data_IF_520482827622
#
_entry.id   IF_520482827622
#
_cell.length_a   1.000
_cell.length_b   1.000
_cell.length_c   1.000
_cell.angle_alpha   90.00
_cell.angle_beta   90.00
_cell.angle_gamma   90.00
#
_symmetry.space_group_name_H-M   'P 1'
#
loop_
_entity.id
_entity.type
_entity.pdbx_description
1 polymer ?
#
# COMPACT_ATOMS: atom_id res chain seq x y z
N UNK A 1 2.31 16.04 11.48
CA UNK A 1 1.39 16.30 12.24
C UNK A 1 -0.08 17.42 11.48
N UNK A 2 0.58 17.78 10.62
CA UNK A 2 -0.22 19.21 9.66
C UNK A 2 -0.89 18.03 9.07
N UNK A 3 -0.55 16.75 8.04
CA UNK A 3 -0.78 16.19 7.22
C UNK A 3 -2.04 15.07 7.95
N UNK A 4 -1.86 14.93 9.34
CA UNK A 4 -3.34 14.29 10.03
C UNK A 4 -3.71 14.77 10.31
N UNK A 5 -3.93 16.28 10.95
CA UNK A 5 -5.10 17.46 10.70
C UNK A 5 -5.97 17.55 9.85
N UNK A 6 -5.29 17.37 8.65
CA UNK A 6 -6.07 17.49 7.37
C UNK A 6 -6.71 16.81 7.41
N UNK A 7 -6.64 15.20 7.42
CA UNK A 7 -7.37 14.07 7.09
C UNK A 7 -8.64 13.86 8.49
N UNK A 8 -8.02 13.79 9.27
CA UNK A 8 -8.91 14.29 10.07
C UNK A 8 -10.20 15.13 9.98
N UNK A 9 -10.10 16.26 9.64
CA UNK A 9 -10.85 17.25 9.29
C UNK A 9 -11.83 16.46 7.90
N UNK A 10 -10.93 16.04 7.06
CA UNK A 10 -11.76 15.51 6.03
C UNK A 10 -12.56 14.27 6.54
N UNK A 11 -12.64 13.58 7.74
CA UNK A 11 -13.40 12.72 8.13
C UNK A 11 -13.95 13.47 9.94
N UNK A 12 -14.48 14.64 9.38
CA UNK A 12 -15.55 14.93 10.54
C UNK A 12 -16.75 14.01 10.78
N UNK A 13 -17.14 14.23 11.64
CA UNK A 13 -18.07 13.39 11.73
C UNK A 13 -18.55 11.74 11.21
N UNK A 14 -17.02 11.47 11.08
CA UNK A 14 -16.80 9.69 10.75
C UNK A 14 -16.35 9.19 11.75
N UNK A 15 -15.61 10.02 12.67
CA UNK A 15 -14.75 9.70 13.86
C UNK A 15 -15.51 9.85 15.15
N UNK A 16 -14.96 8.51 16.12
CA UNK A 16 -15.48 8.04 17.39
C UNK A 16 -14.30 8.09 18.11
N UNK A 17 -13.79 8.91 18.84
CA UNK A 17 -12.98 8.99 19.46
C UNK A 17 -13.23 8.21 21.11
N UNK A 18 -14.25 8.28 21.46
CA UNK A 18 -15.04 7.55 22.71
C UNK A 18 -14.89 5.94 22.84
N UNK A 19 -15.16 5.90 21.72
CA UNK A 19 -15.18 4.36 21.30
C UNK A 19 -13.76 3.68 21.28
N UNK A 20 -12.22 4.50 20.51
CA UNK A 20 -10.76 3.93 20.40
C UNK A 20 -10.49 3.24 21.96
N UNK A 21 -10.13 2.05 21.58
CA UNK A 21 -9.42 1.53 22.65
C UNK A 21 -7.46 2.08 22.39
N UNK A 22 -7.57 2.87 23.68
CA UNK A 22 -6.37 3.51 24.26
C UNK A 22 -4.78 3.16 23.87
N UNK A 23 -5.31 1.72 24.24
CA UNK A 23 -3.79 1.10 24.11
C UNK A 23 -3.23 0.86 22.96
N UNK A 24 -4.43 0.26 22.17
CA UNK A 24 -4.12 -0.10 20.42
C UNK A 24 -3.58 1.39 19.89
N UNK A 25 -4.70 2.66 19.94
CA UNK A 25 -4.01 4.09 19.62
C UNK A 25 -2.53 4.19 20.10
N UNK A 26 -2.15 4.24 20.79
CA UNK A 26 -0.84 4.04 21.93
C UNK A 26 0.19 3.30 20.99
N UNK A 27 0.19 2.03 20.23
CA UNK A 27 0.68 1.26 20.03
C UNK A 27 0.72 1.95 18.86
N UNK A 28 -0.09 1.59 17.49
CA UNK A 28 -0.08 2.19 16.25
C UNK A 28 0.68 3.65 16.28
N UNK A 29 -0.03 4.38 17.11
CA UNK A 29 1.17 5.62 16.83
C UNK A 29 2.14 5.89 17.19
N UNK A 30 3.10 4.95 18.24
CA UNK A 30 4.49 4.67 18.43
C UNK A 30 4.72 4.43 16.81
N UNK A 31 4.44 3.49 16.20
CA UNK A 31 5.07 2.77 15.59
C UNK A 31 4.51 3.61 13.96
N UNK A 32 3.36 4.60 13.69
CA UNK A 32 3.33 5.80 12.84
C UNK A 32 4.67 6.56 13.04
N UNK A 33 4.61 7.09 14.14
CA UNK A 33 5.54 8.52 14.20
C UNK A 33 6.76 8.33 14.23
N UNK A 34 7.67 6.87 14.69
CA UNK A 34 8.83 6.46 13.55
C UNK A 34 9.20 6.12 12.54
N UNK A 35 8.27 5.97 11.86
CA UNK A 35 7.45 6.58 10.14
C UNK A 35 8.48 7.71 9.27
N UNK A 36 7.40 8.51 10.50
CA UNK A 36 7.16 9.64 10.74
C UNK A 36 8.41 10.54 10.72
N UNK A 37 9.17 10.45 11.74
CA UNK A 37 10.48 10.79 11.70
C UNK A 37 11.86 10.63 11.53
N UNK A 38 11.32 9.36 10.83
CA UNK A 38 12.50 8.69 10.03
C UNK A 38 12.74 8.58 8.20
N UNK A 39 11.37 9.18 7.84
CA UNK A 39 11.03 9.65 6.11
C UNK A 39 10.93 10.76 6.85
N UNK A 40 10.95 11.44 5.10
CA UNK A 40 11.17 12.90 4.45
C UNK A 40 10.11 12.71 3.29
N UNK A 41 9.71 11.34 2.92
CA UNK A 41 8.88 11.19 1.67
C UNK A 41 7.64 11.05 2.22
N UNK A 42 6.92 12.01 1.49
CA UNK A 42 5.50 12.90 1.38
C UNK A 42 4.47 11.55 1.73
N UNK A 43 4.51 10.36 0.61
CA UNK A 43 4.04 9.42 0.65
C UNK A 43 3.91 8.07 1.46
N UNK A 44 5.28 8.27 2.02
CA UNK A 44 4.94 7.77 3.92
C UNK A 44 4.02 8.47 4.70
N UNK A 45 4.79 9.77 4.64
CA UNK A 45 4.21 10.74 5.64
C UNK A 45 2.47 10.59 5.72
N UNK A 46 1.64 10.85 4.64
CA UNK A 46 0.60 10.65 4.35
C UNK A 46 0.03 9.38 4.41
N UNK A 47 0.65 7.73 3.93
CA UNK A 47 0.04 6.78 4.63
C UNK A 47 0.17 5.97 5.83
N UNK A 48 0.86 6.93 6.63
CA UNK A 48 1.07 7.17 8.25
C UNK A 48 -0.03 7.35 8.78
N UNK A 49 -0.48 8.90 8.47
CA UNK A 49 -1.55 9.67 9.09
C UNK A 49 -2.92 8.83 8.49
N UNK A 50 -2.63 8.43 7.14
CA UNK A 50 -4.66 7.44 6.77
C UNK A 50 -4.22 6.33 8.06
N UNK A 51 -3.63 5.77 8.21
CA UNK A 51 -3.58 4.54 9.29
C UNK A 51 -4.40 4.95 10.56
N UNK A 52 -3.20 5.90 11.21
CA UNK A 52 -3.53 6.89 12.23
C UNK A 52 -4.90 7.18 11.98
N UNK A 53 -5.71 7.86 11.16
CA UNK A 53 -6.84 8.65 10.97
C UNK A 53 -8.14 7.13 10.98
N UNK A 54 -7.32 6.05 10.38
CA UNK A 54 -8.61 4.88 10.16
C UNK A 54 -8.62 4.61 11.54
N UNK A 55 -7.77 4.53 12.40
CA UNK A 55 -8.04 3.87 13.56
C UNK A 55 -8.80 4.74 14.73
N UNK A 56 -9.22 5.92 14.16
CA UNK A 56 -10.37 6.83 14.97
C UNK A 56 -11.67 6.77 14.12
N UNK A 57 -11.99 5.97 13.36
CA UNK A 57 -13.31 6.00 12.77
C UNK A 57 -14.32 5.24 13.25
N UNK A 58 -15.55 5.24 13.29
CA UNK A 58 -16.54 4.86 13.81
C UNK A 58 -16.85 2.91 13.87
N UNK A 59 -17.08 2.32 14.27
CA UNK A 59 -17.34 0.88 14.32
C UNK A 59 -18.06 0.50 13.18
N UNK A 60 -19.09 1.26 12.77
CA UNK A 60 -20.45 1.21 11.92
C UNK A 60 -19.47 1.70 10.48
N UNK A 61 -18.76 2.17 9.99
CA UNK A 61 -17.95 3.02 9.00
C UNK A 61 -17.00 1.56 7.81
N UNK A 62 -17.30 2.21 6.86
CA UNK A 62 -17.23 0.86 5.81
C UNK A 62 -16.11 1.00 5.81
N UNK A 63 -15.19 2.05 5.89
CA UNK A 63 -13.98 1.99 5.47
C UNK A 63 -12.72 1.37 6.61
N UNK A 64 -13.20 1.35 7.98
CA UNK A 64 -12.77 1.26 8.98
C UNK A 64 -12.27 -0.39 9.17
N UNK A 65 -11.03 -0.33 9.45
CA UNK A 65 -10.33 -1.53 9.24
C UNK A 65 -9.63 -2.50 10.59
N UNK A 66 -9.75 -3.60 11.09
CA UNK A 66 -9.67 -3.57 12.23
C UNK A 66 -8.02 -3.51 12.68
N UNK A 67 -7.82 -3.30 14.12
CA UNK A 67 -6.61 -3.27 14.61
C UNK A 67 -5.38 -3.69 13.92
N UNK A 68 -5.36 -5.49 13.32
CA UNK A 68 -4.71 -6.62 13.60
C UNK A 68 -4.26 -5.94 11.86
N UNK A 69 -4.78 -5.87 11.14
CA UNK A 69 -5.02 -5.13 9.65
C UNK A 69 -3.88 -4.11 9.58
N UNK A 70 -4.29 -3.27 10.17
CA UNK A 70 -3.78 -1.48 10.62
C UNK A 70 -2.48 -2.12 11.39
N UNK A 71 -2.07 -2.71 12.27
CA UNK A 71 -0.76 -3.04 12.65
C UNK A 71 0.19 -3.74 11.53
N UNK A 72 -0.43 -4.72 11.01
CA UNK A 72 0.12 -4.96 9.42
C UNK A 72 0.35 -4.06 8.61
N UNK A 73 -0.47 -3.51 8.24
CA UNK A 73 -0.03 -2.37 7.30
C UNK A 73 1.25 -1.23 7.58
N UNK A 74 1.22 -0.59 8.85
CA UNK A 74 2.08 -0.16 9.55
C UNK A 74 3.42 -0.34 9.15
N UNK A 75 3.59 -1.79 9.40
CA UNK A 75 4.81 -2.45 9.20
C UNK A 75 4.96 -2.59 7.90
N UNK A 76 4.39 -3.33 7.11
CA UNK A 76 4.24 -2.71 5.54
C UNK A 76 5.04 -1.50 5.20
N UNK A 77 4.29 -0.37 5.76
CA UNK A 77 4.47 0.84 5.64
C UNK A 77 6.04 1.32 5.42
N UNK A 78 6.75 0.91 6.66
CA UNK A 78 7.83 0.93 7.42
C UNK A 78 8.69 0.50 6.54
N UNK A 79 8.75 -0.97 6.02
CA UNK A 79 9.60 -1.86 5.17
C UNK A 79 9.44 -1.87 3.85
N UNK A 80 8.44 -1.07 3.39
CA UNK A 80 8.52 -0.18 1.86
C UNK A 80 9.42 0.56 1.40
N UNK A 81 10.53 0.16 0.58
CA UNK A 81 11.27 1.25 -0.30
C UNK A 81 10.19 1.92 -1.00
N UNK A 82 10.29 3.47 -1.24
CA UNK A 82 9.80 4.48 -2.35
C UNK A 82 9.16 3.64 -3.60
N UNK A 83 10.40 3.01 -4.22
CA UNK A 83 10.02 2.38 -5.84
C UNK A 83 9.45 1.64 -5.29
N UNK A 84 9.14 0.21 -4.03
CA UNK A 84 7.88 -0.41 -3.94
C UNK A 84 6.44 0.78 -4.14
N UNK A 85 6.44 1.43 -3.29
CA UNK A 85 5.40 1.81 -2.82
C UNK A 85 4.85 2.63 -4.22
N UNK A 86 6.00 3.15 -5.28
CA UNK A 86 5.31 3.76 -6.79
C UNK A 86 4.96 2.29 -7.54
N UNK A 87 5.78 1.15 -7.30
CA UNK A 87 5.18 -0.01 -8.29
C UNK A 87 3.80 -0.45 -7.57
N UNK A 88 3.89 -0.46 -6.69
CA UNK A 88 2.37 -1.15 -6.16
C UNK A 88 1.03 -0.09 -6.14
N UNK A 89 1.61 1.02 -6.75
CA UNK A 89 0.97 2.14 -6.88
C UNK A 89 0.19 1.55 -9.12
N UNK A 90 1.47 1.61 -9.52
CA UNK A 90 1.14 1.18 -10.85
C UNK A 90 0.68 -0.19 -10.82
N UNK A 91 1.36 -1.04 -10.18
CA UNK A 91 0.24 -2.45 -10.39
C UNK A 91 -0.85 -2.32 -10.02
N UNK A 92 -1.94 -1.32 -8.93
CA UNK A 92 -3.16 -1.50 -8.85
C UNK A 92 -3.99 -0.67 -10.27
N UNK A 93 -2.91 0.60 -10.30
CA UNK A 93 -3.43 1.07 -11.89
C UNK A 93 -3.77 0.08 -12.99
N UNK A 94 -2.87 -0.67 -13.17
CA UNK A 94 -2.89 -1.60 -14.41
C UNK A 94 -3.72 -2.95 -14.23
N UNK A 95 -4.21 -3.59 -12.85
CA UNK A 95 -5.07 -4.17 -12.40
C UNK A 95 -6.41 -3.88 -12.91
N UNK A 96 -6.62 -2.55 -12.36
CA UNK A 96 -8.28 -1.73 -12.44
C UNK A 96 -8.37 -1.72 -14.01
N UNK A 97 -7.49 -1.22 -14.71
CA UNK A 97 -7.82 -0.88 -16.34
C UNK A 97 -7.60 -2.31 -17.10
N UNK A 98 -7.19 -3.46 -16.47
CA UNK A 98 -7.66 -4.70 -17.00
C UNK A 98 -9.07 -4.82 -17.43
N UNK A 99 -9.67 -4.96 -19.21
CA UNK A 99 -10.50 -5.76 -19.45
C UNK A 99 -11.79 -6.79 -18.53
N UNK A 100 -12.59 -6.66 -18.34
CA UNK A 100 -13.43 -7.13 -17.44
C UNK A 100 -13.37 -8.44 -17.00
N UNK A 101 -12.37 -9.57 -17.28
CA UNK A 101 -12.41 -10.80 -17.09
C UNK A 101 -11.08 -11.75 -16.79
N UNK A 102 -10.28 -10.55 -16.77
CA UNK A 102 -8.55 -10.99 -15.96
C UNK A 102 -8.91 -10.79 -14.32
N UNK A 103 -8.27 -11.16 -13.63
CA UNK A 103 -8.59 -11.57 -12.38
C UNK A 103 -7.95 -10.59 -11.45
N UNK A 104 -7.59 -9.17 -11.96
CA UNK A 104 -6.33 -8.57 -11.05
C UNK A 104 -5.01 -8.70 -11.90
N UNK A 105 -4.96 -9.64 -12.91
CA UNK A 105 -3.82 -10.47 -12.96
C UNK A 105 -2.88 -9.67 -14.12
N UNK A 106 -2.20 -9.35 -14.01
CA UNK A 106 -1.50 -8.72 -15.73
C UNK A 106 -0.19 -9.05 -15.51
N UNK A 107 0.52 -8.53 -16.75
CA UNK A 107 1.96 -9.33 -17.45
C UNK A 107 3.10 -8.21 -16.89
N UNK A 108 4.15 -8.70 -16.22
CA UNK A 108 5.26 -8.13 -15.74
C UNK A 108 5.75 -6.53 -16.55
N UNK A 109 5.60 -6.84 -17.97
CA UNK A 109 6.11 -5.80 -19.38
C UNK A 109 5.47 -4.74 -18.69
N UNK A 110 3.90 -4.90 -18.74
CA UNK A 110 3.25 -3.81 -18.74
C UNK A 110 3.40 -3.04 -17.65
N UNK A 111 3.78 -3.80 -15.94
CA UNK A 111 4.39 -2.83 -15.28
C UNK A 111 6.16 -2.04 -15.25
N UNK A 112 6.39 -2.80 -16.22
CA UNK A 112 7.96 -2.42 -17.01
C UNK A 112 7.70 -0.68 -17.44
N UNK A 113 6.73 -1.07 -18.17
CA UNK A 113 6.11 0.05 -19.32
C UNK A 113 5.83 1.51 -18.23
N UNK A 114 5.47 1.31 -17.11
CA UNK A 114 4.76 2.30 -16.31
C UNK A 114 6.26 2.78 -15.56
N UNK A 115 7.35 2.05 -15.69
CA UNK A 115 8.81 2.80 -15.22
C UNK A 115 9.40 2.47 -16.64
N UNK A 116 9.90 3.38 -17.34
CA UNK A 116 10.39 2.83 -18.35
C UNK A 116 12.06 3.73 -18.09
N UNK A 117 11.97 4.60 -17.19
CA UNK A 117 13.65 4.75 -16.49
C UNK A 117 13.87 3.66 -15.98
N UNK A 118 13.55 3.12 -15.19
CA UNK A 118 14.30 1.62 -14.39
C UNK A 118 14.78 0.43 -14.94
N UNK A 119 15.70 0.18 -14.49
CA UNK A 119 16.11 -1.20 -15.21
C UNK A 119 15.44 -2.44 -15.02
N UNK A 120 15.47 -3.17 -15.77
CA UNK A 120 14.50 -4.97 -15.49
C UNK A 120 14.95 -5.26 -14.14
N UNK A 121 16.43 -5.31 -14.07
CA UNK A 121 16.23 -6.06 -12.48
C UNK A 121 16.12 -5.12 -11.19
N UNK A 122 15.45 -3.53 -10.94
CA UNK A 122 15.55 -2.91 -10.22
C UNK A 122 13.89 -3.06 -10.41
N UNK A 123 13.46 -3.31 -11.09
CA UNK A 123 11.71 -3.77 -10.97
C UNK A 123 11.53 -4.63 -10.88
N UNK A 124 12.16 -6.07 -11.00
CA UNK A 124 11.78 -7.03 -10.34
C UNK A 124 12.33 -6.97 -9.03
N UNK A 125 13.25 -6.24 -8.50
CA UNK A 125 13.80 -6.68 -7.17
C UNK A 125 12.43 -5.70 -6.30
N UNK A 126 12.04 -4.67 -6.97
CA UNK A 126 10.53 -3.90 -6.18
C UNK A 126 9.62 -5.23 -6.10
N UNK A 127 9.35 -5.72 -7.08
CA UNK A 127 8.28 -6.84 -6.82
C UNK A 127 8.97 -7.66 -6.03
N UNK A 128 10.20 -8.27 -5.70
CA UNK A 128 10.41 -8.91 -4.91
C UNK A 128 9.97 -8.73 -3.26
N UNK A 129 10.15 -7.37 -3.51
CA UNK A 129 10.00 -6.34 -2.03
C UNK A 129 8.41 -7.16 -1.64
N UNK A 130 7.76 -6.30 -2.72
CA UNK A 130 6.12 -6.31 -2.60
C UNK A 130 5.57 -7.78 -2.16
N UNK A 131 6.09 -8.75 -3.13
CA UNK A 131 6.11 -10.52 -2.57
C UNK A 131 6.54 -11.00 -1.55
N UNK A 132 7.45 -10.20 -0.73
CA UNK A 132 8.01 -10.47 0.53
C UNK A 132 7.00 -10.20 1.48
N UNK A 133 6.30 -9.08 1.10
CA UNK A 133 5.27 -8.44 2.16
C UNK A 133 3.47 -9.03 2.08
N UNK A 134 3.83 -10.20 1.00
CA UNK A 134 2.47 -10.89 0.66
C UNK A 134 1.28 -9.46 -0.02
N UNK A 135 2.15 -8.34 -0.50
CA UNK A 135 1.02 -7.23 -1.18
C UNK A 135 0.79 -7.45 -3.15
N UNK A 136 2.07 -7.95 -3.37
CA UNK A 136 1.85 -8.72 -4.77
C UNK A 136 2.04 -10.45 -5.09
N UNK A 137 1.35 -11.25 -5.87
CA UNK A 137 1.57 -12.48 -6.13
C UNK A 137 3.04 -12.37 -7.22
N UNK A 138 3.12 -13.33 -7.62
CA UNK A 138 3.82 -13.69 -8.58
C UNK A 138 4.37 -14.36 -9.18
N UNK A 139 3.66 -15.29 -10.42
CA UNK A 139 3.21 -16.40 -11.29
C UNK A 139 4.23 -16.56 -12.52
N UNK A 140 5.72 -17.31 -11.81
CA UNK A 140 6.87 -17.51 -12.43
C UNK A 140 6.43 -18.27 -13.71
N UNK A 141 6.58 -18.20 -14.97
CA UNK A 141 6.95 -19.42 -15.86
C UNK A 141 7.75 -20.37 -15.87
N UNK A 142 7.60 -21.61 -16.54
CA UNK A 142 8.09 -22.62 -16.82
C UNK A 142 9.70 -22.42 -17.16
N UNK A 143 9.74 -21.39 -17.89
CA UNK A 143 11.31 -21.21 -18.67
C UNK A 143 11.72 -19.49 -17.95
N UNK A 144 12.65 -19.14 -17.35
CA UNK A 144 13.30 -17.82 -17.36
C UNK A 144 13.85 -17.21 -18.53
N UNK A 145 13.22 -15.89 -18.44
CA UNK A 145 13.34 -14.88 -19.62
C UNK A 145 14.19 -14.12 -18.99
N UNK A 146 15.54 -13.21 -19.42
CA UNK A 146 16.13 -12.31 -18.67
C UNK A 146 15.24 -11.34 -18.08
N UNK A 147 14.49 -10.72 -19.12
CA UNK A 147 13.51 -9.62 -19.22
C UNK A 147 11.98 -9.45 -18.50
N UNK A 148 11.98 -10.94 -17.79
CA UNK A 148 10.94 -11.43 -16.80
C UNK A 148 9.24 -11.39 -17.90
N UNK A 149 9.54 -11.20 -19.01
CA UNK A 149 7.91 -10.59 -19.64
C UNK A 149 6.95 -11.82 -19.93
N UNK A 150 7.19 -12.97 -19.16
CA UNK A 150 6.15 -13.95 -19.26
C UNK A 150 5.73 -14.17 -17.65
N UNK A 151 6.31 -13.32 -16.88
CA UNK A 151 5.89 -13.44 -15.54
C UNK A 151 4.46 -12.61 -15.47
N UNK A 152 3.47 -13.55 -14.58
CA UNK A 152 2.03 -13.05 -14.61
C UNK A 152 2.27 -12.69 -12.96
N UNK A 153 1.47 -11.01 -12.68
CA UNK A 153 1.65 -10.87 -11.61
C UNK A 153 0.07 -10.49 -11.63
N UNK A 154 -0.23 -10.63 -9.62
CA UNK A 154 -0.99 -10.16 -9.51
C UNK A 154 -1.40 -9.42 -8.10
N UNK A 155 -2.43 -8.61 -7.80
CA UNK A 155 -2.41 -7.71 -6.49
C UNK A 155 -3.45 -8.95 -5.58
N UNK A 156 -2.54 -8.84 -4.65
CA UNK A 156 -3.06 -9.92 -3.62
C UNK A 156 -4.22 -9.35 -2.87
N UNK A 157 -5.35 -9.70 -2.09
CA UNK A 157 -6.68 -8.87 -1.68
C UNK A 157 -6.00 -7.76 -0.70
N UNK A 158 -4.92 -8.34 0.00
CA UNK A 158 -4.59 -7.30 1.15
C UNK A 158 -3.67 -6.33 0.94
N UNK A 159 -3.17 -6.31 -0.50
CA UNK A 159 -1.55 -5.41 -1.50
C UNK A 159 -3.12 -4.34 -1.93
N UNK A 160 -4.34 -5.08 -2.74
CA UNK A 160 -5.28 -3.84 -3.08
C UNK A 160 -5.91 -2.84 -1.73
N UNK A 161 -6.29 -3.14 -0.79
CA UNK A 161 -6.84 -2.81 0.37
C UNK A 161 -5.72 -2.06 0.92
N UNK A 162 -4.48 -2.14 0.88
CA UNK A 162 -3.03 -1.18 1.63
C UNK A 162 -3.10 0.08 0.66
N UNK A 163 -3.10 -0.10 -0.80
CA UNK A 163 -2.84 0.85 -1.63
C UNK A 163 -4.37 1.46 -1.81
N UNK A 164 -5.58 0.65 -2.08
CA UNK A 164 -6.82 1.70 -2.02
C UNK A 164 -6.62 2.98 -0.82
N UNK A 165 -6.52 2.08 -0.04
CA UNK A 165 -7.03 2.96 1.62
C UNK A 165 -6.11 4.01 2.26
N UNK A 166 -4.73 3.30 2.08
CA UNK A 166 -3.32 4.41 2.37
C UNK A 166 -2.31 5.02 1.58
N UNK A 167 -2.86 4.60 0.46
CA UNK A 167 -1.37 5.29 -0.38
C UNK A 167 -2.07 5.88 -1.35
N UNK A 168 -1.91 7.62 -1.31
CA UNK A 168 -2.15 8.49 -2.02
C UNK A 168 -1.52 8.65 -2.98
N UNK A 169 -1.86 9.15 -4.44
CA UNK A 169 -1.01 9.85 -5.28
C UNK A 169 -1.51 9.34 -6.91
N UNK A 170 -1.14 9.99 -7.91
CA UNK A 170 -1.39 9.76 -9.08
C UNK A 170 -0.32 8.65 -9.97
N UNK A 171 -0.72 7.89 -9.93
CA UNK A 171 0.44 6.30 -10.75
C UNK A 171 -0.21 6.38 -12.06
#
# INVERSE_FOLDING_TARGET
MELLAEKLKTLEGRIDVDAVNKEDFSELFKSCYLIVVRSQREEKLRAAANLLANLLLKTSDPAKVSYEELDHFVRCLDALSIGAISVLGAARAIAISAPMGGQGHFHFDQLRDAFPSYDVSLTMSLVSELRGLNLLHVQEAGIKVPDYGNYLLDLTPIGLRFVERFIEGSF
#
